data_IF_678000121254
#
_entry.id   IF_678000121254
#
_cell.length_a   1.000
_cell.length_b   1.000
_cell.length_c   1.000
_cell.angle_alpha   90.00
_cell.angle_beta   90.00
_cell.angle_gamma   90.00
#
_symmetry.space_group_name_H-M   'P 1'
#
loop_
_entity.id
_entity.type
_entity.pdbx_description
1 polymer ?
#
# COMPACT_ATOMS: atom_id res chain seq x y z
N UNK A 1 -6.42 -12.03 13.38
CA UNK A 1 -5.40 -11.66 12.35
C UNK A 1 -4.43 -12.47 13.24
N UNK A 2 -3.41 -12.87 13.06
CA UNK A 2 -2.12 -13.81 13.50
C UNK A 2 -0.70 -12.55 13.00
N UNK A 3 0.24 -12.40 13.93
CA UNK A 3 1.63 -11.58 13.23
C UNK A 3 2.70 -12.58 13.58
N UNK A 4 3.26 -13.18 12.23
CA UNK A 4 4.30 -13.91 12.31
C UNK A 4 5.58 -13.41 12.00
N UNK A 5 6.40 -13.81 12.82
CA UNK A 5 8.05 -13.64 12.61
C UNK A 5 8.31 -14.19 11.23
N UNK A 6 9.43 -13.54 10.70
CA UNK A 6 9.61 -13.82 9.08
C UNK A 6 11.11 -13.71 9.58
N UNK A 7 11.97 -15.41 9.77
CA UNK A 7 13.21 -15.31 10.07
C UNK A 7 14.06 -14.58 8.79
N UNK A 8 14.97 -14.10 9.07
CA UNK A 8 15.95 -13.40 8.31
C UNK A 8 16.85 -14.32 7.09
N UNK A 9 16.69 -15.85 7.25
CA UNK A 9 17.03 -16.60 6.25
C UNK A 9 15.73 -17.02 4.69
N UNK A 10 15.07 -16.02 5.06
CA UNK A 10 13.60 -16.16 4.60
C UNK A 10 14.22 -15.30 3.05
N UNK A 11 13.83 -15.65 1.97
CA UNK A 11 14.11 -15.15 1.33
C UNK A 11 12.83 -13.97 0.81
N UNK A 12 11.99 -13.79 1.35
CA UNK A 12 11.07 -12.58 1.63
C UNK A 12 11.45 -11.85 2.32
N UNK A 13 12.47 -12.15 3.09
CA UNK A 13 12.83 -11.15 4.47
C UNK A 13 14.41 -10.31 3.33
N UNK A 14 15.23 -11.42 2.96
CA UNK A 14 16.27 -10.78 1.85
C UNK A 14 15.46 -9.44 1.18
N UNK A 15 14.52 -10.14 0.18
CA UNK A 15 13.95 -9.05 -0.70
C UNK A 15 13.59 -7.63 -0.25
N UNK A 16 12.34 -7.99 0.88
CA UNK A 16 12.43 -6.43 1.75
C UNK A 16 13.42 -5.98 2.77
N UNK A 17 14.28 -6.57 2.78
CA UNK A 17 15.62 -5.68 3.69
C UNK A 17 16.42 -5.10 2.47
N UNK A 18 16.20 -5.81 1.10
CA UNK A 18 17.26 -4.86 0.50
C UNK A 18 16.33 -3.83 -0.12
N UNK A 19 15.42 -3.88 -0.33
CA UNK A 19 14.46 -3.06 -0.46
C UNK A 19 14.75 -1.18 0.42
N UNK A 20 14.26 -2.01 1.51
CA UNK A 20 14.44 -0.47 2.37
C UNK A 20 15.85 -0.61 2.95
N UNK A 21 16.91 -0.72 2.85
CA UNK A 21 18.04 -0.20 2.82
C UNK A 21 18.80 0.43 1.61
N UNK A 22 18.24 0.41 -0.03
CA UNK A 22 18.05 1.13 -0.82
C UNK A 22 17.96 2.81 -0.08
N UNK A 23 17.39 3.06 0.73
CA UNK A 23 17.28 4.81 1.36
C UNK A 23 17.17 4.65 2.00
N UNK A 24 16.89 3.76 3.42
CA UNK A 24 17.58 3.62 4.76
C UNK A 24 18.77 3.17 5.27
N UNK A 25 19.84 3.45 5.23
CA UNK A 25 21.36 2.78 5.16
C UNK A 25 21.60 3.00 6.50
N UNK A 26 21.51 3.84 7.23
CA UNK A 26 21.72 4.16 8.55
C UNK A 26 20.83 3.58 9.75
N UNK A 27 19.90 2.98 9.35
CA UNK A 27 19.03 2.18 9.84
C UNK A 27 18.95 0.33 10.07
N UNK A 28 18.46 -0.41 11.40
CA UNK A 28 18.76 -1.70 10.72
C UNK A 28 17.11 -2.24 11.44
N UNK A 29 16.31 -3.29 10.51
CA UNK A 29 15.48 -3.83 10.83
C UNK A 29 15.44 -4.93 11.76
N UNK A 30 14.62 -4.31 13.51
CA UNK A 30 14.71 -5.17 13.90
C UNK A 30 14.24 -6.50 14.28
N UNK A 31 13.09 -6.04 13.81
CA UNK A 31 12.09 -7.62 13.81
C UNK A 31 10.79 -7.21 12.28
N UNK A 32 11.10 -8.48 11.37
CA UNK A 32 9.62 -8.32 10.34
C UNK A 32 8.95 -9.16 10.62
N UNK A 33 7.97 -9.01 10.68
CA UNK A 33 6.54 -9.61 10.70
C UNK A 33 5.49 -9.77 9.38
N UNK A 34 4.89 -11.06 9.07
CA UNK A 34 4.12 -11.14 8.33
C UNK A 34 2.93 -11.31 8.75
N UNK A 35 1.51 -10.38 8.66
CA UNK A 35 -0.19 -10.23 9.11
C UNK A 35 -0.51 -12.13 8.11
N UNK A 36 -0.89 -12.79 9.15
CA UNK A 36 -1.59 -13.47 8.59
C UNK A 36 -3.35 -13.07 8.81
N UNK A 37 -4.21 -13.10 7.94
CA UNK A 37 -5.32 -12.87 7.97
C UNK A 37 -6.26 -13.67 6.81
N UNK A 38 -6.69 -14.32 7.18
CA UNK A 38 -7.50 -15.02 5.75
C UNK A 38 -8.12 -14.28 5.03
N UNK A 39 -9.17 -13.65 5.82
CA UNK A 39 -10.21 -12.86 5.51
C UNK A 39 -9.32 -11.60 4.52
N UNK A 40 -8.98 -11.10 4.19
CA UNK A 40 -8.09 -9.96 4.09
C UNK A 40 -6.80 -10.34 2.66
N UNK A 41 -6.08 -12.22 2.70
CA UNK A 41 -5.75 -12.43 2.08
C UNK A 41 -7.38 -12.68 0.79
N UNK A 42 -8.29 -13.27 0.88
CA UNK A 42 -9.20 -13.54 0.20
C UNK A 42 -9.65 -12.47 -0.30
N UNK A 43 -10.01 -11.52 0.22
CA UNK A 43 -10.09 -10.22 -0.74
C UNK A 43 -9.09 -9.73 -1.66
N UNK A 44 -7.70 -9.72 -1.43
CA UNK A 44 -6.65 -9.22 -1.89
C UNK A 44 -6.71 -10.24 -3.31
N UNK A 45 -7.15 -11.85 -2.80
CA UNK A 45 -6.79 -12.51 -4.15
C UNK A 45 -8.27 -12.46 -5.28
N UNK A 46 -9.21 -12.04 -4.76
CA UNK A 46 -10.54 -11.68 -5.71
C UNK A 46 -10.49 -10.35 -6.51
N UNK A 47 -9.48 -9.39 -5.38
CA UNK A 47 -9.30 -7.99 -6.35
C UNK A 47 -8.13 -8.60 -7.40
N UNK A 48 -6.96 -9.53 -7.14
CA UNK A 48 -6.14 -9.52 -8.14
C UNK A 48 -7.36 -10.72 -9.58
N UNK A 49 -8.04 -11.84 -8.97
CA UNK A 49 -8.86 -12.33 -10.56
C UNK A 49 -9.49 -11.25 -11.04
N UNK A 50 -9.97 -10.30 -10.33
CA UNK A 50 -10.98 -9.22 -11.12
C UNK A 50 -9.64 -8.77 -12.26
N UNK A 51 -9.25 -8.36 -11.82
CA UNK A 51 -8.17 -6.79 -12.28
C UNK A 51 -7.26 -8.27 -13.61
N UNK A 52 -7.20 -9.42 -13.49
CA UNK A 52 -6.89 -10.51 -14.19
C UNK A 52 -7.30 -10.45 -15.43
N UNK A 53 -9.05 -10.65 -15.11
CA UNK A 53 -9.95 -10.46 -16.60
C UNK A 53 -10.39 -9.44 -17.03
N UNK A 54 -9.80 -8.28 -16.57
CA UNK A 54 -10.04 -6.86 -16.70
C UNK A 54 -8.86 -7.01 -18.63
N UNK A 55 -7.57 -7.82 -18.29
CA UNK A 55 -6.63 -7.28 -19.10
C UNK A 55 -6.06 -9.00 -19.53
N UNK A 56 -7.11 -9.58 -19.86
CA UNK A 56 -6.72 -10.72 -20.59
C UNK A 56 -5.29 -11.47 -21.06
N UNK A 57 -4.28 -12.29 -20.52
CA UNK A 57 -2.89 -12.37 -20.71
C UNK A 57 -1.82 -11.49 -20.37
N UNK A 58 -2.28 -10.38 -19.71
CA UNK A 58 -1.36 -9.98 -18.42
C UNK A 58 -1.27 -10.15 -17.43
N UNK A 59 -0.02 -10.16 -16.60
CA UNK A 59 0.01 -10.06 -15.12
C UNK A 59 -0.66 -8.85 -14.49
N UNK A 60 -1.08 -8.76 -13.54
CA UNK A 60 -1.13 -7.88 -12.99
C UNK A 60 -0.05 -7.44 -12.08
N UNK A 61 0.50 -6.27 -12.22
CA UNK A 61 1.65 -5.44 -11.71
C UNK A 61 1.40 -6.03 -9.86
N UNK A 62 2.19 -6.48 -9.10
CA UNK A 62 2.06 -6.42 -7.79
C UNK A 62 3.72 -6.03 -7.37
N UNK A 63 2.91 -4.85 -6.69
CA UNK A 63 4.33 -4.15 -5.87
C UNK A 63 4.04 -4.13 -3.98
N UNK A 64 5.49 -3.95 -3.71
CA UNK A 64 5.50 -3.77 -2.41
C UNK A 64 5.97 -2.15 -1.87
N UNK A 65 5.44 -1.71 -1.58
CA UNK A 65 5.17 -0.09 -1.25
C UNK A 65 5.68 -0.08 0.33
N UNK A 66 6.34 0.77 1.14
CA UNK A 66 6.24 1.00 2.54
C UNK A 66 5.47 1.90 2.93
N UNK A 67 4.93 1.63 3.90
CA UNK A 67 3.78 2.63 4.64
C UNK A 67 3.86 3.62 6.21
N UNK A 68 4.59 4.15 6.24
CA UNK A 68 4.91 4.65 7.48
C UNK A 68 3.11 5.24 8.60
N UNK A 69 3.73 5.03 10.19
CA UNK A 69 2.67 5.23 11.29
C UNK A 69 3.00 5.13 12.69
N UNK A 70 2.08 5.40 13.37
CA UNK A 70 2.05 4.96 14.78
C UNK A 70 2.16 3.74 15.57
N UNK A 71 2.94 3.18 15.95
CA UNK A 71 2.38 1.49 16.11
C UNK A 71 1.13 1.44 16.87
N UNK A 72 0.56 2.38 17.22
CA UNK A 72 -0.93 2.48 18.13
C UNK A 72 -1.83 2.04 17.12
N UNK A 73 -1.91 2.06 15.73
CA UNK A 73 -2.33 1.89 14.85
C UNK A 73 -2.39 0.27 13.86
N UNK A 74 -1.13 -0.23 14.33
CA UNK A 74 -0.89 -1.65 14.02
C UNK A 74 -2.01 -3.00 14.21
N UNK A 75 -2.35 -2.77 15.65
CA UNK A 75 -4.16 -3.91 15.35
C UNK A 75 -4.94 -3.90 14.34
N UNK A 76 -5.43 -2.37 14.62
CA UNK A 76 -6.27 -1.98 13.37
C UNK A 76 -6.30 -2.25 11.86
N UNK A 77 -5.04 -2.00 11.75
CA UNK A 77 -4.61 -2.36 10.25
C UNK A 77 -4.52 -4.08 9.78
N UNK A 78 -4.20 -4.78 10.57
CA UNK A 78 -3.94 -6.01 10.72
C UNK A 78 -5.02 -6.78 10.33
N UNK A 79 -5.99 -6.04 10.98
CA UNK A 79 -7.71 -6.60 11.21
C UNK A 79 -8.64 -6.16 10.43
N UNK A 80 -8.47 -4.89 9.67
CA UNK A 80 -9.93 -4.07 8.85
C UNK A 80 -8.95 -3.63 7.97
N UNK A 81 -7.14 -3.72 7.47
CA UNK A 81 -6.66 -3.45 6.25
C UNK A 81 -6.53 -1.48 6.50
N UNK A 82 -5.61 -0.60 5.95
CA UNK A 82 -5.84 0.49 5.59
C UNK A 82 -7.51 1.44 5.15
N UNK A 83 -7.44 1.90 6.22
CA UNK A 83 -8.47 2.96 6.01
C UNK A 83 -8.34 4.15 5.98
N UNK A 84 -8.24 4.87 5.24
CA UNK A 84 -7.90 6.56 4.70
C UNK A 84 -8.74 8.05 6.23
N UNK A 85 -10.21 6.97 6.17
CA UNK A 85 -11.56 7.15 7.76
C UNK A 85 -10.96 7.39 8.63
N UNK A 86 -9.92 6.43 8.96
CA UNK A 86 -9.67 6.30 10.39
C UNK A 86 -9.05 7.67 10.57
N UNK A 87 -7.45 7.20 10.14
CA UNK A 87 -6.31 7.64 10.00
C UNK A 87 -6.11 9.10 9.60
N UNK A 88 -7.16 10.19 9.20
CA UNK A 88 -6.49 10.88 8.00
C UNK A 88 -5.65 11.05 7.44
N UNK A 89 -5.43 12.34 6.76
CA UNK A 89 -4.63 12.62 5.33
C UNK A 89 -2.93 12.57 6.06
N UNK A 90 -2.11 11.65 6.51
CA UNK A 90 -1.12 11.83 6.44
C UNK A 90 -0.06 11.51 5.04
N UNK A 91 -0.02 12.52 4.65
CA UNK A 91 0.23 12.81 3.13
C UNK A 91 0.64 14.30 2.47
N UNK A 92 1.44 14.63 1.75
CA UNK A 92 0.89 15.79 1.22
C UNK A 92 -0.24 15.71 0.01
N UNK A 93 -1.39 16.33 -0.74
CA UNK A 93 -1.87 16.24 -1.43
C UNK A 93 -0.69 16.46 -3.10
N UNK A 94 -0.37 15.36 -3.67
CA UNK A 94 0.24 15.77 -4.56
C UNK A 94 1.41 17.28 -5.14
N UNK A 95 2.37 16.92 -4.11
CA UNK A 95 3.50 17.78 -4.04
C UNK A 95 4.72 17.18 -5.19
N UNK A 96 5.42 17.87 -5.93
CA UNK A 96 6.47 17.85 -6.45
C UNK A 96 7.37 16.93 -5.46
N UNK A 97 8.13 15.94 -5.65
CA UNK A 97 9.07 15.06 -5.87
C UNK A 97 8.89 13.81 -4.65
N UNK A 98 7.50 13.66 -4.31
CA UNK A 98 7.08 12.30 -3.65
C UNK A 98 7.12 11.37 -4.46
N UNK A 99 7.31 9.69 -4.46
CA UNK A 99 6.59 8.73 -4.63
C UNK A 99 5.96 7.71 -4.42
N UNK A 100 4.64 8.52 -3.71
CA UNK A 100 3.30 8.08 -3.68
C UNK A 100 2.31 7.32 -4.92
N UNK A 101 2.24 6.00 -4.50
CA UNK A 101 0.98 5.21 -4.93
C UNK A 101 -0.18 5.45 -4.06
N UNK A 102 -1.39 6.05 -5.14
CA UNK A 102 -2.99 5.68 -4.53
C UNK A 102 -3.50 4.55 -4.99
N UNK A 103 -4.05 3.78 -4.18
CA UNK A 103 -4.62 2.75 -4.76
C UNK A 103 -5.87 2.64 -4.48
N UNK A 104 -6.97 2.26 -5.63
CA UNK A 104 -7.81 1.71 -5.48
C UNK A 104 -8.05 0.09 -4.84
N UNK A 105 -8.32 0.19 -3.26
CA UNK A 105 -8.71 -1.01 -2.99
C UNK A 105 -10.61 -1.06 -3.37
N UNK A 106 -10.95 -1.94 -3.98
CA UNK A 106 -12.16 -2.57 -4.16
C UNK A 106 -12.64 -3.29 -2.69
N UNK A 107 -13.02 -2.36 -1.82
CA UNK A 107 -13.50 -3.05 -0.88
C UNK A 107 -15.22 -4.01 -0.71
N UNK A 108 -15.28 -4.74 -0.64
CA UNK A 108 -16.36 -5.87 -1.09
C UNK A 108 -17.52 -6.01 0.33
N UNK A 109 -17.49 -4.74 1.16
CA UNK A 109 -18.56 -5.05 2.60
C UNK A 109 -19.62 -4.81 1.26
N UNK A 110 -20.69 -5.97 2.24
CA UNK A 110 -21.78 -6.22 1.39
C UNK A 110 -23.13 -5.62 0.92
N UNK A 111 -23.09 -3.48 1.25
CA UNK A 111 -23.36 -2.47 1.37
C UNK A 111 -22.94 -1.54 0.51
N UNK A 112 -22.54 -1.46 -0.40
CA UNK A 112 -21.81 -0.74 -1.01
C UNK A 112 -20.47 -0.50 -1.75
N UNK A 113 -20.30 0.06 -3.34
CA UNK A 113 -18.73 0.30 -3.71
C UNK A 113 -18.19 1.27 -2.38
N UNK A 114 -16.85 0.58 -1.71
CA UNK A 114 -16.24 1.69 -1.09
C UNK A 114 -14.94 1.70 -1.61
N UNK A 115 -14.69 3.16 -1.66
CA UNK A 115 -13.80 3.71 -2.12
C UNK A 115 -12.85 4.13 -1.14
N UNK A 116 -11.21 3.33 -1.35
CA UNK A 116 -10.15 3.35 -0.18
C UNK A 116 -9.62 4.77 -0.70
N UNK A 117 -10.24 6.44 -0.84
CA UNK A 117 -9.10 7.84 -0.92
C UNK A 117 -8.38 8.07 0.05
N UNK A 118 -7.21 7.83 -0.62
CA UNK A 118 -6.21 8.46 0.43
C UNK A 118 -5.46 7.67 1.51
N UNK A 119 -5.20 6.31 0.94
CA UNK A 119 -4.02 5.40 1.83
C UNK A 119 -2.72 5.82 0.43
N UNK A 120 -1.57 6.83 0.95
CA UNK A 120 -0.59 6.80 0.27
C UNK A 120 0.71 5.16 0.91
N UNK A 121 1.20 5.06 0.18
CA UNK A 121 2.20 3.87 -0.20
C UNK A 121 3.42 4.62 -0.79
N UNK A 122 4.97 4.39 -0.56
CA UNK A 122 5.99 5.04 -1.06
C UNK A 122 6.79 3.54 -1.13
N UNK A 123 7.37 3.89 -2.55
CA UNK A 123 8.09 3.22 -3.34
C UNK A 123 9.59 3.49 -2.13
N UNK A 124 10.02 4.47 -1.65
CA UNK A 124 11.20 4.52 -0.92
C UNK A 124 10.83 4.84 0.39
N UNK A 125 11.61 3.61 1.41
CA UNK A 125 11.60 3.81 2.60
C UNK A 125 11.89 4.85 3.96
N UNK A 126 12.59 5.67 2.98
CA UNK A 126 13.13 7.08 3.79
C UNK A 126 11.42 7.71 3.63
N UNK A 127 10.95 8.07 2.85
CA UNK A 127 9.58 9.20 2.75
C UNK A 127 8.63 8.28 3.52
N UNK A 128 8.34 7.02 3.72
CA UNK A 128 7.36 6.63 4.89
C UNK A 128 7.69 6.61 6.02
N UNK A 129 9.45 6.99 6.32
CA UNK A 129 9.58 7.13 7.79
C UNK A 129 9.43 8.14 8.32
N UNK A 130 9.22 9.61 7.47
CA UNK A 130 9.06 10.69 8.35
C UNK A 130 7.22 10.39 8.63
N UNK A 131 6.58 9.77 8.06
CA UNK A 131 5.24 9.68 8.97
C UNK A 131 5.08 8.32 9.77
N UNK A 132 6.47 7.87 10.33
CA UNK A 132 6.63 6.83 11.34
C UNK A 132 6.30 7.76 12.78
N UNK A 133 5.05 8.11 13.49
CA UNK A 133 5.79 8.95 14.71
C UNK A 133 6.12 8.26 15.90
N UNK A 134 7.28 9.63 16.46
CA UNK A 134 8.46 8.95 17.52
C UNK A 134 7.70 8.50 18.86
N UNK A 135 7.56 7.53 18.88
CA UNK A 135 7.23 7.54 20.56
C UNK A 135 7.96 6.85 21.52
N UNK A 136 9.36 6.17 20.51
CA UNK A 136 9.97 5.59 21.36
C UNK A 136 11.40 5.35 20.36
N UNK A 137 12.67 4.78 20.80
CA UNK A 137 13.67 4.65 19.82
C UNK A 137 13.32 3.32 18.50
N UNK A 138 12.14 3.10 18.56
CA UNK A 138 11.38 1.98 17.61
C UNK A 138 10.39 2.40 16.82
N UNK A 139 10.58 2.75 15.69
CA UNK A 139 9.90 3.43 14.76
C UNK A 139 8.88 1.86 14.05
N UNK A 140 7.93 2.01 13.41
CA UNK A 140 7.25 0.73 12.85
C UNK A 140 6.73 1.58 11.84
N UNK A 141 6.80 0.82 10.25
CA UNK A 141 6.43 0.77 9.12
C UNK A 141 6.15 -0.68 8.50
N UNK A 142 4.94 -0.67 8.07
CA UNK A 142 4.10 -1.52 7.53
C UNK A 142 5.18 -1.48 5.82
N UNK A 143 5.34 -2.85 5.33
CA UNK A 143 5.24 -3.43 4.01
C UNK A 143 4.08 -3.84 3.54
N UNK A 144 3.42 -3.20 2.50
CA UNK A 144 2.14 -3.58 1.85
C UNK A 144 2.60 -4.15 0.45
N UNK A 145 1.42 -5.58 0.29
CA UNK A 145 1.65 -6.25 -1.39
C UNK A 145 0.36 -5.51 -1.32
N UNK A 146 0.86 -4.74 -2.53
CA UNK A 146 -0.16 -3.67 -3.54
C UNK A 146 -0.52 -4.43 -4.72
N UNK A 147 -1.73 -4.47 -5.49
CA UNK A 147 -2.19 -4.56 -6.75
C UNK A 147 -2.02 -3.05 -7.34
N UNK A 148 -1.15 -3.13 -7.91
CA UNK A 148 -1.19 -1.06 -8.72
C UNK A 148 -2.82 -1.17 -9.98
N UNK A 149 -2.60 -2.88 -10.51
CA UNK A 149 -3.48 -2.40 -11.88
C UNK A 149 -2.85 -1.46 -13.28
N UNK A 150 -3.82 -0.83 -13.72
CA UNK A 150 -3.94 0.33 -14.70
C UNK A 150 -3.57 1.40 -14.11
N UNK A 151 -2.22 2.30 -13.91
CA UNK A 151 -2.25 3.42 -13.44
C UNK A 151 -1.78 4.49 -14.36
N UNK A 152 -2.06 5.67 -13.58
CA UNK A 152 -1.36 7.45 -14.52
C UNK A 152 -0.71 8.10 -13.35
N UNK A 153 -0.42 9.35 -13.80
CA UNK A 153 -0.12 10.41 -13.28
C UNK A 153 -1.56 11.16 -12.04
N UNK A 154 -0.99 11.21 -10.74
CA UNK A 154 -2.18 11.67 -9.74
C UNK A 154 -2.07 13.47 -9.94
N UNK A 155 -3.02 13.60 -9.14
CA UNK A 155 -3.41 15.36 -9.69
C UNK A 155 -3.71 15.55 -8.03
N UNK A 156 -3.82 16.60 -7.58
CA UNK A 156 -4.53 17.35 -6.24
C UNK A 156 -5.72 17.14 -6.29
N UNK A 157 -6.37 17.39 -7.42
CA UNK A 157 -7.91 17.64 -7.59
C UNK A 157 -8.59 16.38 -7.56
N UNK A 158 -7.96 15.18 -8.25
CA UNK A 158 -8.22 14.03 -8.13
C UNK A 158 -8.95 13.47 -6.13
N UNK A 159 -9.99 12.86 -6.43
CA UNK A 159 -10.78 12.16 -5.64
C UNK A 159 -11.00 10.82 -6.20
N UNK A 160 -10.33 10.46 -7.54
CA UNK A 160 -10.57 9.39 -7.94
C UNK A 160 -9.13 9.18 -9.28
N UNK A 161 -8.79 7.59 -9.08
CA UNK A 161 -8.14 7.21 -10.41
C UNK A 161 -8.80 7.89 -11.75
N UNK A 162 -8.30 9.00 -12.47
CA UNK A 162 -8.94 9.57 -13.88
C UNK A 162 -9.33 8.28 -14.85
N UNK A 163 -10.53 8.81 -15.36
CA UNK A 163 -10.79 7.74 -17.00
C UNK A 163 -9.78 8.00 -17.82
N UNK A 164 -9.33 6.95 -18.65
CA UNK A 164 -8.40 6.93 -19.64
C UNK A 164 -9.70 7.40 -21.08
N UNK A 165 -9.69 8.54 -22.10
CA UNK A 165 -10.42 8.59 -23.16
C UNK A 165 -10.47 7.30 -24.02
N UNK A 166 -9.40 6.60 -24.02
CA UNK A 166 -9.38 5.54 -25.02
C UNK A 166 -9.41 4.41 -24.70
N UNK A 167 -10.59 4.11 -23.21
CA UNK A 167 -10.02 2.86 -22.78
C UNK A 167 -11.72 2.75 -21.61
N UNK A 168 -12.61 3.19 -23.14
CA UNK A 168 -14.27 2.94 -22.37
C UNK A 168 -14.43 3.80 -21.27
N UNK A 169 -15.88 4.05 -20.46
CA UNK A 169 -16.22 4.48 -19.56
C UNK A 169 -15.64 4.15 -18.37
N UNK A 170 -14.52 3.42 -18.03
CA UNK A 170 -13.85 2.88 -16.87
C UNK A 170 -12.74 3.68 -16.28
N UNK A 171 -12.50 4.30 -14.57
CA UNK A 171 -11.19 4.46 -14.25
C UNK A 171 -11.06 3.75 -14.19
N UNK A 172 -9.08 3.99 -14.33
CA UNK A 172 -7.92 3.54 -13.93
C UNK A 172 -8.14 2.90 -12.45
N UNK A 173 -6.65 2.09 -12.13
CA UNK A 173 -6.83 1.39 -10.50
C UNK A 173 -5.68 1.94 -9.46
N UNK A 174 -5.13 2.77 -10.39
CA UNK A 174 -4.22 3.67 -9.29
C UNK A 174 -3.29 5.09 -9.82
N UNK A 175 -3.40 5.25 -8.77
CA UNK A 175 -2.73 6.94 -9.27
C UNK A 175 -1.10 7.20 -9.01
N UNK A 176 -0.01 7.82 -9.17
CA UNK A 176 1.27 7.49 -9.10
C UNK A 176 1.88 9.32 -8.98
N UNK A 177 2.68 9.46 -8.50
CA UNK A 177 3.56 10.12 -8.49
C UNK A 177 5.21 10.12 -9.25
N UNK A 178 6.06 11.11 -9.44
CA UNK A 178 7.13 10.83 -9.99
C UNK A 178 8.44 10.00 -9.51
#
# INVERSE_FOLDING_TARGET
FQLVEVSCADSKYREIKNLFQQTMKDYSIRRLRRTRSLTLWQHFQLQKEHLEKRSPGQEVDEWLLFHGMSPSHVPAICEQNFDWRIYGTHGTMYGKDSRCLFLRFRHFLTHGFFWCLRSYFARDASYSHQYCLWSTDHHSMFVAQILAGDFDWGNQVYFCPPTRLEFSNRPLDSCVDN
#
